data_IF_415445578800
#
_entry.id   IF_415445578800
#
_cell.length_a   1.000
_cell.length_b   1.000
_cell.length_c   1.000
_cell.angle_alpha   90.00
_cell.angle_beta   90.00
_cell.angle_gamma   90.00
#
_symmetry.space_group_name_H-M   'P 1'
#
loop_
_entity.id
_entity.type
_entity.pdbx_description
1 polymer ?
#
# COMPACT_ATOMS: atom_id res chain seq x y z
N UNK A 1 -25.82 12.75 -51.57
CA UNK A 1 -25.62 12.11 -52.10
C UNK A 1 -24.76 10.32 -51.73
N UNK A 2 -25.03 9.53 -51.65
CA UNK A 2 -24.42 7.62 -51.08
C UNK A 2 -23.38 7.48 -51.87
N UNK A 3 -22.25 6.91 -51.51
CA UNK A 3 -21.89 5.67 -51.85
C UNK A 3 -21.17 4.72 -51.08
N UNK A 4 -21.41 3.88 -50.25
CA UNK A 4 -21.09 2.98 -49.37
C UNK A 4 -20.10 1.49 -50.27
N UNK A 5 -18.96 1.09 -49.75
CA UNK A 5 -18.67 -0.20 -49.54
C UNK A 5 -17.41 -0.60 -49.49
N UNK A 6 -16.81 -1.16 -48.44
CA UNK A 6 -16.00 -2.39 -48.67
C UNK A 6 -15.47 -2.91 -47.32
N UNK A 7 -16.27 -4.07 -47.46
CA UNK A 7 -16.33 -4.62 -46.25
C UNK A 7 -15.29 -5.97 -46.68
N UNK A 8 -14.53 -5.96 -45.60
CA UNK A 8 -13.45 -7.25 -45.27
C UNK A 8 -13.85 -7.56 -43.72
N UNK A 9 -14.59 -8.62 -43.87
CA UNK A 9 -14.84 -9.61 -42.33
C UNK A 9 -13.56 -10.44 -42.87
N UNK A 10 -12.71 -10.65 -41.62
CA UNK A 10 -11.93 -11.52 -41.60
C UNK A 10 -12.10 -13.08 -39.70
N UNK A 11 -12.74 -13.32 -39.69
CA UNK A 11 -12.75 -14.32 -39.01
C UNK A 11 -11.61 -15.08 -39.08
N UNK A 12 -10.88 -15.06 -37.60
CA UNK A 12 -9.80 -16.20 -37.40
C UNK A 12 -10.31 -16.61 -36.10
N UNK A 13 -10.83 -18.01 -36.00
CA UNK A 13 -10.96 -18.82 -35.26
C UNK A 13 -9.79 -19.05 -34.51
N UNK A 14 -9.39 -19.34 -32.74
CA UNK A 14 -8.23 -19.69 -32.10
C UNK A 14 -9.08 -20.55 -31.63
N UNK A 15 -8.07 -21.26 -31.62
CA UNK A 15 -8.71 -23.07 -30.54
C UNK A 15 -7.97 -22.69 -29.50
N UNK A 16 -8.75 -23.39 -28.15
CA UNK A 16 -9.20 -23.95 -27.39
C UNK A 16 -7.59 -24.73 -27.00
N UNK A 17 -7.02 -23.99 -26.11
CA UNK A 17 -5.73 -25.17 -25.20
C UNK A 17 -6.59 -25.14 -23.99
N UNK A 18 -6.19 -26.45 -23.64
CA UNK A 18 -6.92 -27.39 -22.28
C UNK A 18 -5.75 -27.27 -21.16
N UNK A 19 -6.86 -27.15 -19.91
CA UNK A 19 -6.13 -26.97 -18.52
C UNK A 19 -5.19 -27.96 -18.17
N UNK A 20 -3.98 -27.90 -17.81
CA UNK A 20 -3.16 -28.59 -16.90
C UNK A 20 -2.95 -27.70 -15.51
N UNK A 21 -3.77 -28.50 -14.49
CA UNK A 21 -4.17 -28.12 -13.13
C UNK A 21 -2.66 -28.97 -12.55
N UNK A 22 -1.15 -28.18 -12.78
CA UNK A 22 -0.10 -28.65 -11.86
C UNK A 22 -0.59 -28.52 -10.21
N UNK A 23 -1.41 -29.70 -9.45
CA UNK A 23 -1.76 -29.86 -8.05
C UNK A 23 -0.41 -30.33 -7.57
N UNK A 24 -0.20 -29.32 -6.73
CA UNK A 24 1.15 -29.44 -5.87
C UNK A 24 0.65 -30.32 -4.49
N UNK A 25 1.08 -31.55 -4.58
CA UNK A 25 0.84 -32.15 -3.39
C UNK A 25 2.00 -31.69 -2.23
N UNK A 26 1.71 -30.94 -1.56
CA UNK A 26 2.01 -31.25 -0.04
C UNK A 26 2.42 -31.99 0.78
N UNK A 27 3.47 -32.97 0.45
CA UNK A 27 3.84 -34.39 1.63
C UNK A 27 4.24 -34.05 2.69
N UNK A 28 3.78 -33.71 3.76
CA UNK A 28 4.19 -33.15 5.06
C UNK A 28 4.50 -34.50 5.50
N UNK A 29 5.77 -35.36 5.79
CA UNK A 29 6.41 -36.10 6.21
C UNK A 29 6.58 -35.38 7.64
N UNK A 30 5.73 -36.00 8.46
CA UNK A 30 5.96 -36.28 9.51
C UNK A 30 6.11 -37.91 10.22
N UNK A 31 7.94 -37.77 10.02
CA UNK A 31 8.48 -38.77 10.82
C UNK A 31 8.28 -38.32 12.62
N UNK A 32 7.42 -39.26 13.30
CA UNK A 32 7.46 -39.79 14.56
C UNK A 32 8.35 -40.90 14.71
N UNK A 33 9.50 -40.31 15.25
CA UNK A 33 10.24 -41.74 15.55
C UNK A 33 10.63 -42.12 16.59
N UNK A 34 9.93 -42.75 17.45
CA UNK A 34 9.84 -43.76 18.55
C UNK A 34 10.59 -45.01 18.51
N UNK A 35 11.82 -44.55 19.28
CA UNK A 35 12.25 -46.23 19.53
C UNK A 35 13.37 -45.73 19.89
N UNK A 36 13.71 -46.43 21.59
CA UNK A 36 15.08 -46.35 21.80
C UNK A 36 15.22 -47.99 22.08
N UNK A 37 16.95 -48.11 21.95
CA UNK A 37 17.76 -49.08 22.72
C UNK A 37 19.49 -49.09 21.93
N UNK A 38 19.83 -48.25 22.57
CA UNK A 38 21.04 -49.12 22.84
C UNK A 38 22.55 -50.34 21.82
N UNK A 39 23.64 -50.04 21.44
CA UNK A 39 25.25 -49.40 21.78
C UNK A 39 25.78 -49.41 20.87
N UNK A 40 26.97 -48.60 21.32
CA UNK A 40 28.24 -48.74 21.01
C UNK A 40 28.99 -47.67 20.10
N UNK A 41 29.65 -46.36 21.15
CA UNK A 41 31.06 -46.45 20.53
C UNK A 41 31.85 -45.58 19.68
N UNK A 42 31.82 -44.38 19.42
CA UNK A 42 33.15 -43.89 19.58
C UNK A 42 33.41 -42.50 18.61
N UNK A 43 34.02 -41.41 18.18
CA UNK A 43 34.52 -40.58 17.37
C UNK A 43 33.69 -39.31 16.65
N UNK A 44 33.76 -38.15 16.62
CA UNK A 44 34.56 -37.25 16.73
C UNK A 44 33.76 -36.19 17.11
N UNK A 45 34.33 -35.12 17.66
CA UNK A 45 33.93 -33.92 18.02
C UNK A 45 34.41 -32.60 17.18
N UNK A 46 33.44 -32.94 15.55
CA UNK A 46 33.61 -31.88 14.85
C UNK A 46 32.56 -30.56 15.51
N UNK A 47 32.88 -29.30 15.79
CA UNK A 47 31.66 -28.60 16.23
C UNK A 47 31.53 -28.09 14.76
N UNK A 48 30.47 -28.74 14.17
CA UNK A 48 29.46 -28.21 12.94
C UNK A 48 29.33 -26.45 13.09
N UNK A 49 29.66 -25.68 12.62
CA UNK A 49 29.52 -24.36 12.47
C UNK A 49 27.66 -23.84 11.76
N UNK A 50 26.81 -23.93 13.18
CA UNK A 50 25.52 -24.08 12.53
C UNK A 50 25.60 -23.01 11.36
N UNK A 51 25.02 -22.27 10.21
CA UNK A 51 24.67 -21.23 9.18
C UNK A 51 23.77 -20.50 10.29
N UNK A 52 23.86 -19.29 10.54
CA UNK A 52 23.25 -18.79 11.91
C UNK A 52 22.24 -17.93 10.71
N UNK A 53 20.99 -18.51 11.24
CA UNK A 53 19.76 -18.32 10.47
C UNK A 53 19.74 -16.66 10.63
N UNK A 54 19.59 -16.45 9.26
CA UNK A 54 19.15 -14.48 9.20
C UNK A 54 17.83 -14.64 10.21
N UNK A 55 17.94 -13.49 11.36
CA UNK A 55 17.57 -12.50 11.88
C UNK A 55 15.66 -13.01 11.57
N UNK A 56 14.84 -13.29 11.22
CA UNK A 56 13.55 -13.17 10.85
C UNK A 56 13.08 -12.08 10.62
N UNK A 57 12.98 -11.78 9.55
CA UNK A 57 12.84 -9.88 9.18
C UNK A 57 10.63 -9.72 9.74
N UNK A 58 11.09 -9.37 10.92
CA UNK A 58 9.69 -8.89 11.43
C UNK A 58 8.98 -8.93 10.32
N UNK A 59 7.50 -9.98 9.78
CA UNK A 59 6.67 -9.66 9.29
C UNK A 59 5.48 -8.81 9.71
N UNK A 60 5.47 -7.72 8.91
CA UNK A 60 4.85 -6.54 9.12
C UNK A 60 2.97 -7.16 8.50
N UNK A 61 2.16 -7.05 10.12
CA UNK A 61 1.17 -7.65 10.00
C UNK A 61 -0.04 -6.56 8.88
N UNK A 62 0.43 -7.45 7.39
CA UNK A 62 -0.18 -6.81 6.76
C UNK A 62 -1.76 -6.85 6.51
N UNK A 63 -2.72 -7.52 7.21
CA UNK A 63 -4.27 -7.21 8.07
C UNK A 63 -4.48 -5.92 8.34
N UNK A 64 -3.33 -4.93 8.89
CA UNK A 64 -3.84 -3.57 9.16
C UNK A 64 -3.73 -2.48 8.58
N UNK A 65 -2.64 -2.93 7.66
CA UNK A 65 -2.53 -1.78 6.47
C UNK A 65 -3.73 -1.33 5.23
N UNK A 66 -4.04 -0.06 4.98
CA UNK A 66 -4.97 0.15 3.92
C UNK A 66 -5.81 1.04 3.83
N UNK A 67 -7.08 1.35 3.49
CA UNK A 67 -7.52 2.45 3.54
C UNK A 67 -8.58 2.19 4.81
N UNK A 68 -8.31 3.29 5.15
CA UNK A 68 -8.67 3.88 6.53
C UNK A 68 -10.63 4.33 6.63
N UNK A 69 -11.73 4.59 5.89
CA UNK A 69 -12.43 4.97 5.50
C UNK A 69 -13.10 5.71 6.82
N UNK A 70 -13.16 5.34 8.21
CA UNK A 70 -13.50 5.64 9.40
C UNK A 70 -12.55 7.04 9.69
N UNK A 71 -11.51 7.63 9.20
CA UNK A 71 -10.21 8.42 9.35
C UNK A 71 -10.59 9.75 8.34
N UNK A 72 -10.48 10.57 8.84
CA UNK A 72 -10.71 12.01 8.49
C UNK A 72 -9.66 12.95 8.88
N UNK A 73 -8.91 14.03 7.98
CA UNK A 73 -8.68 15.59 8.80
C UNK A 73 -10.19 16.09 9.30
N UNK A 74 -9.68 16.25 10.54
CA UNK A 74 -10.58 17.15 11.42
C UNK A 74 -10.79 18.55 10.17
N UNK A 75 -11.85 19.41 10.33
CA UNK A 75 -12.18 20.80 9.79
C UNK A 75 -10.97 21.50 10.08
N UNK A 76 -9.69 22.32 9.27
CA UNK A 76 -9.30 23.91 9.76
C UNK A 76 -8.92 23.75 8.14
N UNK A 77 -8.75 25.29 8.45
CA UNK A 77 -8.06 26.04 7.43
C UNK A 77 -6.43 25.27 6.88
N UNK A 78 -5.99 25.05 6.23
CA UNK A 78 -4.71 24.15 5.84
C UNK A 78 -4.41 24.94 4.47
N UNK A 79 -2.89 24.90 4.72
CA UNK A 79 -2.22 25.14 3.31
C UNK A 79 -2.24 23.57 2.08
N UNK A 80 -2.31 23.92 1.07
CA UNK A 80 -1.91 22.71 -0.05
C UNK A 80 -0.88 22.19 0.59
N UNK A 81 -0.56 20.64 1.00
CA UNK A 81 0.55 20.24 0.83
C UNK A 81 1.15 19.51 -0.33
N UNK A 82 -0.16 19.70 -1.09
CA UNK A 82 0.08 18.89 -2.75
C UNK A 82 -0.73 19.20 -3.60
N UNK A 83 -0.82 19.39 -4.83
CA UNK A 83 -1.80 20.29 -5.94
C UNK A 83 -3.12 19.73 -5.44
N UNK A 84 -4.06 20.82 -5.14
CA UNK A 84 -5.46 20.21 -4.63
C UNK A 84 -5.76 19.56 -3.66
N UNK A 85 -4.79 19.45 -2.21
CA UNK A 85 -5.06 18.67 -1.36
C UNK A 85 -4.13 18.56 -0.24
N UNK A 86 -4.87 19.18 0.87
CA UNK A 86 -3.74 19.45 2.21
C UNK A 86 -3.94 17.56 2.78
N UNK A 87 -2.53 17.07 3.62
CA UNK A 87 -2.21 15.74 4.00
C UNK A 87 -1.88 15.87 5.49
N UNK A 88 -2.08 14.82 6.13
CA UNK A 88 -1.21 15.35 7.45
C UNK A 88 -1.13 13.71 7.50
N UNK A 89 0.02 13.59 8.31
CA UNK A 89 1.02 12.36 8.12
C UNK A 89 1.03 12.10 9.31
N UNK A 90 0.56 11.12 10.47
CA UNK A 90 0.80 10.96 12.07
C UNK A 90 0.87 9.52 12.99
N UNK A 91 0.63 9.72 13.90
CA UNK A 91 0.19 7.81 15.00
C UNK A 91 -1.13 8.57 14.59
N UNK A 92 -1.94 7.54 15.08
CA UNK A 92 -3.43 7.08 14.71
C UNK A 92 -4.28 7.94 15.94
N UNK A 93 -3.72 9.05 16.72
CA UNK A 93 -4.16 10.18 17.89
C UNK A 93 -3.56 11.25 17.15
N UNK A 94 -3.21 11.26 16.28
CA UNK A 94 -2.37 13.10 15.92
C UNK A 94 -3.82 13.54 15.93
N UNK A 95 -3.69 14.94 16.72
CA UNK A 95 -4.80 15.84 16.88
C UNK A 95 -5.36 16.40 16.07
N UNK A 96 -5.01 16.62 14.46
CA UNK A 96 -5.69 16.99 13.59
C UNK A 96 -5.97 15.76 12.76
N UNK A 97 -6.38 14.65 13.11
CA UNK A 97 -7.09 13.32 12.82
C UNK A 97 -8.02 13.42 13.35
N UNK A 98 -9.20 12.52 12.86
CA UNK A 98 -10.43 12.40 13.21
C UNK A 98 -10.78 11.05 12.87
N UNK A 99 -11.06 10.03 13.62
CA UNK A 99 -11.84 8.57 13.77
C UNK A 99 -13.67 9.07 14.04
N UNK A 100 -13.90 8.67 12.82
CA UNK A 100 -15.81 8.24 13.20
C UNK A 100 -15.95 6.86 13.63
N UNK A 101 -16.00 6.84 15.38
CA UNK A 101 -16.54 5.88 16.14
C UNK A 101 -14.95 5.40 16.61
N UNK A 102 -14.92 4.41 17.30
CA UNK A 102 -13.66 3.94 18.24
C UNK A 102 -11.86 3.78 17.00
N UNK A 103 -11.00 4.75 17.46
CA UNK A 103 -10.11 4.36 16.81
C UNK A 103 -9.57 2.48 16.59
N UNK A 104 -9.59 2.32 15.54
CA UNK A 104 -8.48 0.85 16.23
C UNK A 104 -7.12 0.73 16.92
N UNK A 105 -6.99 -0.43 16.96
CA UNK A 105 -5.55 -0.39 17.66
C UNK A 105 -4.77 -0.40 16.69
N UNK A 106 -3.39 0.58 16.48
CA UNK A 106 -2.80 0.39 14.95
C UNK A 106 -1.67 0.10 15.29
N UNK A 107 -0.69 -0.25 16.26
CA UNK A 107 0.66 -0.53 16.27
C UNK A 107 1.44 0.30 16.27
N UNK A 108 2.74 0.30 16.65
CA UNK A 108 3.72 1.20 16.47
C UNK A 108 4.45 1.65 15.82
N UNK A 109 4.49 0.14 14.36
CA UNK A 109 4.93 0.35 13.37
C UNK A 109 3.57 0.77 11.77
N UNK A 110 2.75 1.68 12.39
CA UNK A 110 2.09 1.69 11.63
C UNK A 110 2.51 3.99 11.94
N UNK A 111 1.52 4.26 10.38
CA UNK A 111 0.94 5.90 10.77
C UNK A 111 0.10 5.68 10.22
N UNK A 112 -0.48 6.65 10.16
CA UNK A 112 -2.16 7.25 9.59
C UNK A 112 -1.61 8.47 8.62
N UNK A 113 -2.50 8.08 7.06
CA UNK A 113 -2.14 9.18 6.27
C UNK A 113 -4.23 10.16 6.28
N UNK A 114 -4.40 11.07 6.33
CA UNK A 114 -5.68 11.68 6.04
C UNK A 114 -5.43 13.10 5.03
N UNK A 115 -6.49 13.15 3.89
CA UNK A 115 -5.95 14.01 2.98
C UNK A 115 -7.45 14.99 3.03
N UNK A 116 -7.62 16.06 2.58
CA UNK A 116 -8.64 17.13 2.88
C UNK A 116 -8.22 17.71 1.49
N UNK A 117 -9.43 18.26 0.23
CA UNK A 117 -9.34 19.34 -0.68
C UNK A 117 -10.52 20.47 0.11
N UNK A 118 -11.12 20.20 1.13
CA UNK A 118 -11.93 21.89 2.14
C UNK A 118 -11.11 22.50 2.69
N UNK A 119 -11.43 23.95 1.89
CA UNK A 119 -10.55 25.25 1.98
C UNK A 119 -9.49 25.03 0.93
N UNK A 120 -9.57 24.16 0.55
CA UNK A 120 -8.08 24.17 -0.83
C UNK A 120 -8.71 24.89 -2.20
N UNK A 121 -7.69 25.97 -2.45
CA UNK A 121 -7.87 26.38 -3.76
C UNK A 121 -7.74 25.47 -4.65
N UNK A 122 -8.47 25.46 -6.03
CA UNK A 122 -8.61 24.13 -7.14
C UNK A 122 -9.00 24.87 -8.26
N UNK A 123 -8.58 24.77 -9.17
CA UNK A 123 -8.98 25.33 -10.83
C UNK A 123 -9.71 23.61 -11.18
N UNK A 124 -9.38 22.46 -11.08
CA UNK A 124 -10.05 21.53 -11.00
C UNK A 124 -11.08 21.23 -10.42
N UNK A 125 -12.67 21.40 -11.56
CA UNK A 125 -13.43 21.24 -10.91
C UNK A 125 -13.90 19.83 -11.33
N UNK A 126 -13.69 19.23 -9.97
CA UNK A 126 -14.35 17.50 -9.53
C UNK A 126 -14.69 17.37 -8.40
N UNK A 127 -14.92 16.20 -8.07
CA UNK A 127 -16.13 15.47 -7.30
C UNK A 127 -15.36 15.44 -5.61
N UNK A 128 -13.88 16.20 -5.39
CA UNK A 128 -12.26 16.12 -4.74
C UNK A 128 -12.13 14.96 -4.96
N UNK A 129 -11.11 14.24 -3.91
CA UNK A 129 -10.10 13.34 -4.03
C UNK A 129 -10.67 12.31 -2.97
N UNK A 130 -9.59 10.85 -3.94
CA UNK A 130 -10.31 9.90 -2.90
C UNK A 130 -9.02 8.20 -2.23
N UNK A 131 -8.75 8.25 -1.89
CA UNK A 131 -7.24 7.31 -1.69
C UNK A 131 -8.10 6.25 -2.43
N UNK A 132 -7.11 5.86 -3.50
CA UNK A 132 -7.19 4.50 -4.31
C UNK A 132 -6.85 3.40 -4.07
N UNK A 133 -5.20 3.99 -3.84
CA UNK A 133 -4.20 2.51 -3.47
C UNK A 133 -2.93 3.12 -2.08
N UNK A 134 -2.40 2.19 -1.56
CA UNK A 134 -1.29 2.63 -0.96
C UNK A 134 -0.45 1.62 -1.71
N UNK A 135 0.78 1.89 -2.45
CA UNK A 135 2.12 1.28 -2.82
C UNK A 135 3.11 1.72 -2.26
N UNK A 136 3.86 0.70 -2.64
CA UNK A 136 5.38 0.85 -1.92
C UNK A 136 6.44 0.84 -2.79
N UNK A 137 7.80 1.51 -2.99
CA UNK A 137 8.48 1.61 -3.88
C UNK A 137 9.93 1.43 -2.59
N UNK A 138 10.54 0.68 -2.42
CA UNK A 138 11.66 0.18 -1.78
C UNK A 138 10.75 0.05 -0.37
N UNK A 139 11.97 1.32 0.55
CA UNK A 139 11.26 1.89 1.76
C UNK A 139 10.28 2.92 1.82
N UNK A 140 9.96 3.54 0.43
CA UNK A 140 8.53 4.71 0.31
C UNK A 140 7.38 4.49 0.18
N UNK A 141 6.26 4.82 0.46
CA UNK A 141 5.13 4.91 0.96
C UNK A 141 4.35 5.62 -0.08
N UNK A 142 3.60 5.26 -0.81
CA UNK A 142 2.80 5.95 -1.70
C UNK A 142 1.11 5.73 -1.63
N UNK A 143 0.73 6.90 -1.42
CA UNK A 143 -0.55 6.91 -1.40
C UNK A 143 -1.22 7.56 -2.64
N UNK A 144 -1.84 6.52 -3.37
CA UNK A 144 -2.40 6.84 -4.53
C UNK A 144 -3.87 7.42 -4.65
N UNK A 145 -4.24 8.97 -4.86
CA UNK A 145 -5.37 9.25 -5.04
C UNK A 145 -6.17 9.50 -6.44
N UNK A 146 -7.07 9.37 -6.48
CA UNK A 146 -7.92 9.11 -7.59
C UNK A 146 -8.95 10.40 -7.24
N UNK A 147 -10.20 10.61 -8.61
CA UNK A 147 -10.86 11.57 -8.26
C UNK A 147 -11.94 10.45 -7.58
N UNK A 148 -12.70 11.38 -6.68
CA UNK A 148 -14.33 10.27 -6.47
C UNK A 148 -15.56 9.41 -7.12
N UNK A 149 -15.57 8.59 -6.83
CA UNK A 149 -16.23 8.11 -7.91
C UNK A 149 -17.61 7.66 -7.07
N UNK A 150 -18.66 7.83 -7.12
CA UNK A 150 -20.15 7.37 -6.96
C UNK A 150 -20.33 6.15 -6.93
N UNK A 151 -19.71 5.59 -7.41
CA UNK A 151 -19.59 3.92 -7.45
C UNK A 151 -18.87 3.18 -6.09
N UNK A 152 -18.19 4.00 -5.22
CA UNK A 152 -17.70 3.51 -4.08
C UNK A 152 -18.03 4.15 -3.14
N UNK A 153 -17.73 3.96 -1.59
CA UNK A 153 -17.65 5.18 -0.50
C UNK A 153 -16.19 5.78 -0.75
N UNK A 154 -16.45 7.49 -0.44
CA UNK A 154 -15.03 8.08 -0.31
C UNK A 154 -13.72 7.45 0.46
N UNK A 155 -12.93 7.72 0.23
CA UNK A 155 -11.90 7.45 1.10
C UNK A 155 -11.10 8.61 1.24
N UNK A 156 -11.05 9.06 2.50
CA UNK A 156 -10.28 10.54 3.14
C UNK A 156 -9.00 9.85 3.82
N UNK A 157 -8.85 8.27 4.56
CA UNK A 157 -7.78 8.50 5.63
C UNK A 157 -7.39 6.96 5.01
N UNK A 158 -6.09 6.57 5.49
CA UNK A 158 -5.25 5.28 5.59
C UNK A 158 -4.44 5.23 6.58
N UNK A 159 -4.30 3.89 6.92
CA UNK A 159 -3.12 3.39 7.72
C UNK A 159 -2.04 2.77 6.93
N UNK A 160 -0.79 3.06 7.17
CA UNK A 160 0.26 2.71 6.42
C UNK A 160 1.46 2.34 6.87
N UNK A 161 2.40 1.10 6.71
CA UNK A 161 3.57 1.01 7.11
C UNK A 161 4.29 2.39 7.56
N UNK A 162 5.11 2.08 8.64
CA UNK A 162 5.67 3.45 8.74
C UNK A 162 7.40 2.99 7.61
N UNK A 163 7.66 3.71 7.23
CA UNK A 163 8.50 3.88 5.98
C UNK A 163 9.98 3.89 6.85
N UNK A 164 10.09 4.12 8.01
CA UNK A 164 11.37 3.73 8.93
C UNK A 164 11.72 5.02 8.57
N UNK A 165 13.32 5.61 8.89
CA UNK A 165 14.41 6.35 8.67
C UNK A 165 15.10 7.01 8.03
N UNK A 166 14.59 6.41 6.91
CA UNK A 166 15.32 6.25 5.29
C UNK A 166 14.08 6.58 4.39
N UNK A 167 12.81 6.11 5.05
CA UNK A 167 11.69 5.92 3.41
C UNK A 167 11.05 7.14 3.64
N UNK A 168 10.38 7.79 2.53
CA UNK A 168 9.24 8.95 2.87
C UNK A 168 8.20 8.22 2.19
N UNK A 169 7.06 9.52 2.47
CA UNK A 169 5.63 9.28 2.65
C UNK A 169 5.06 10.58 0.88
N UNK A 170 4.07 9.58 0.29
CA UNK A 170 4.40 10.39 -0.92
C UNK A 170 2.65 10.31 -1.33
N UNK A 171 2.61 11.18 -2.40
CA UNK A 171 1.18 11.27 -2.80
C UNK A 171 1.62 10.90 -4.27
N UNK A 172 0.47 10.28 -5.04
CA UNK A 172 0.59 9.84 -6.49
C UNK A 172 -0.74 10.44 -7.44
N UNK A 173 -0.95 11.05 -7.73
CA UNK A 173 -2.55 11.28 -8.71
C UNK A 173 -2.33 10.01 -9.86
N UNK A 174 -3.85 9.54 -9.86
CA UNK A 174 -4.35 8.25 -10.61
C UNK A 174 -4.85 9.36 -12.07
N UNK A 175 -4.83 8.88 -13.22
CA UNK A 175 -5.69 9.30 -14.16
C UNK A 175 -5.45 11.14 -13.99
N UNK A 176 -6.24 11.72 -14.69
CA UNK A 176 -6.15 13.12 -15.40
C UNK A 176 -6.12 14.06 -13.90
N UNK A 177 -6.86 13.68 -12.94
CA UNK A 177 -7.44 14.82 -11.88
C UNK A 177 -5.94 15.39 -11.16
N UNK A 178 -6.04 16.48 -10.88
CA UNK A 178 -4.45 16.48 -10.45
C UNK A 178 -4.35 16.23 -8.99
N UNK A 179 -5.31 15.92 -8.07
CA UNK A 179 -5.10 15.89 -6.57
C UNK A 179 -3.95 14.76 -6.23
N UNK A 180 -3.11 15.84 -5.19
CA UNK A 180 -1.61 14.48 -4.98
C UNK A 180 -0.38 14.97 -5.85
N UNK A 181 -0.63 15.56 -6.83
CA UNK A 181 0.27 16.18 -8.02
C UNK A 181 1.79 16.81 -6.75
N UNK A 182 2.57 16.90 -7.44
CA UNK A 182 3.46 18.20 -7.13
C UNK A 182 3.12 19.30 -7.39
N UNK A 183 3.63 20.34 -6.81
CA UNK A 183 3.46 21.54 -7.42
C UNK A 183 4.46 21.42 -8.39
N UNK A 184 4.26 22.89 -9.91
CA UNK A 184 5.08 22.28 -10.67
C UNK A 184 6.42 22.73 -10.48
N UNK A 185 7.34 21.96 -11.03
CA UNK A 185 8.75 21.84 -10.79
C UNK A 185 9.80 21.60 -9.24
N UNK A 186 8.39 20.87 -8.20
CA UNK A 186 8.81 20.58 -7.26
C UNK A 186 8.24 18.79 -6.76
N UNK A 187 8.53 18.04 -7.62
CA UNK A 187 8.42 16.02 -7.09
C UNK A 187 9.45 15.69 -7.75
N UNK A 188 9.53 14.54 -7.22
CA UNK A 188 10.35 13.35 -7.39
C UNK A 188 9.82 12.33 -8.26
N UNK A 189 9.64 12.22 -9.86
CA UNK A 189 9.35 11.20 -10.56
C UNK A 189 7.54 11.20 -10.30
N UNK A 190 6.77 12.88 -10.70
CA UNK A 190 5.57 13.19 -10.27
C UNK A 190 4.50 12.69 -8.97
N UNK A 191 5.87 12.20 -7.98
CA UNK A 191 5.03 11.84 -6.60
C UNK A 191 5.47 13.53 -5.62
N UNK A 192 4.09 13.59 -4.85
CA UNK A 192 4.75 14.95 -4.03
C UNK A 192 5.08 13.94 -2.57
N UNK A 193 6.01 14.97 -2.13
CA UNK A 193 6.25 14.93 -0.80
C UNK A 193 5.68 14.82 0.55
N UNK A 194 4.83 14.01 1.42
CA UNK A 194 3.98 15.16 2.46
C UNK A 194 4.64 14.48 3.35
N UNK A 195 6.00 13.51 4.07
CA UNK A 195 6.13 13.10 5.13
C UNK A 195 7.28 12.23 5.25
N UNK A 196 8.16 11.97 6.18
CA UNK A 196 8.94 11.39 6.18
C UNK A 196 8.52 10.08 7.00
N UNK A 197 9.13 8.43 7.63
CA UNK A 197 9.09 7.83 8.45
C UNK A 197 9.57 8.26 10.01
N UNK A 198 9.50 7.66 10.32
CA UNK A 198 9.66 8.17 11.97
C UNK A 198 10.80 6.84 12.14
N UNK A 199 12.62 7.30 12.77
CA UNK A 199 13.04 6.07 12.73
C UNK A 199 12.74 6.07 14.29
N UNK A 200 13.16 4.48 14.47
CA UNK A 200 12.72 3.72 16.28
C UNK A 200 13.92 5.38 16.78
N UNK A 201 14.07 5.81 18.23
CA UNK A 201 14.99 6.42 18.81
C UNK A 201 15.68 4.98 18.71
#
# INVERSE_FOLDING_TARGET
MCDPSAVRTSLLLIPLAALAFLSCKASVKADVNVGSKEDAKEEDNAFDEVPQAAEPQPILQTEYFGIARRLTLRPAQRAASCQCVAAVVGPGNDPNLEWYGDKPDIGPDALVVAISAEGIECEHKGRGPSIAAIDREGQDVIVVLEEFKDTRPIALGAIIPNPGPTGSIYLRARGSAPYGRPEVGKGYRNLCKIGSGSGNP
#
